data_IF_319818798202
#
_entry.id   IF_319818798202
#
_cell.length_a   1.000
_cell.length_b   1.000
_cell.length_c   1.000
_cell.angle_alpha   90.00
_cell.angle_beta   90.00
_cell.angle_gamma   90.00
#
_symmetry.space_group_name_H-M   'P 1'
#
loop_
_entity.id
_entity.type
_entity.pdbx_description
1 polymer ?
#
# COMPACT_ATOMS: atom_id res chain seq x y z
N UNK A 1 20.74 27.26 61.16
CA UNK A 1 21.46 25.80 60.41
C UNK A 1 20.82 25.85 59.16
N UNK A 2 22.47 25.21 58.85
CA UNK A 2 22.09 24.90 57.01
C UNK A 2 21.59 23.30 57.36
N UNK A 3 20.50 22.57 56.86
CA UNK A 3 20.52 21.82 56.45
C UNK A 3 21.70 20.79 55.21
N UNK A 4 22.55 20.17 54.97
CA UNK A 4 23.18 19.51 54.30
C UNK A 4 22.14 18.36 53.92
N UNK A 5 21.64 18.47 52.81
CA UNK A 5 20.75 17.30 52.06
C UNK A 5 22.12 16.71 51.35
N UNK A 6 22.25 15.63 51.79
CA UNK A 6 22.87 14.52 50.86
C UNK A 6 22.81 13.97 49.93
N UNK A 7 22.82 14.02 48.63
CA UNK A 7 22.69 14.17 47.38
C UNK A 7 22.93 12.84 46.98
N UNK A 8 22.27 11.84 47.60
CA UNK A 8 22.41 10.24 47.30
C UNK A 8 22.12 10.53 45.82
N UNK A 9 23.45 10.05 45.09
CA UNK A 9 23.67 9.73 43.29
C UNK A 9 22.68 8.60 43.57
N UNK A 10 21.37 8.10 42.21
CA UNK A 10 21.11 7.12 42.65
C UNK A 10 22.07 5.68 41.74
N UNK A 11 21.91 5.04 42.21
CA UNK A 11 22.69 3.80 41.90
C UNK A 11 22.74 3.33 40.67
N UNK A 12 23.82 3.37 39.83
CA UNK A 12 24.01 2.75 38.69
C UNK A 12 24.69 1.55 38.81
N UNK A 13 23.73 0.35 38.35
CA UNK A 13 24.06 -1.12 38.13
C UNK A 13 25.22 -1.20 37.40
N UNK A 14 25.73 -0.43 36.21
CA UNK A 14 26.67 -0.30 35.47
C UNK A 14 28.20 -0.09 36.03
N UNK A 15 27.58 0.73 37.17
CA UNK A 15 29.27 1.47 37.45
C UNK A 15 29.85 1.02 38.69
N UNK A 16 31.27 0.18 38.78
CA UNK A 16 31.92 -0.50 39.25
C UNK A 16 31.92 -0.28 40.98
N UNK A 17 32.03 1.49 41.02
CA UNK A 17 31.75 1.82 42.17
C UNK A 17 31.05 2.00 42.92
N UNK A 18 29.48 1.99 42.07
CA UNK A 18 28.05 2.20 43.03
C UNK A 18 28.04 0.20 43.49
N UNK A 19 28.20 -0.72 42.54
CA UNK A 19 28.05 -1.77 42.63
C UNK A 19 29.42 -2.19 44.05
N UNK A 20 30.80 -1.90 43.99
CA UNK A 20 31.62 -1.77 45.16
C UNK A 20 31.16 -1.40 46.29
N UNK A 21 30.14 -0.02 46.53
CA UNK A 21 29.80 0.38 47.40
C UNK A 21 28.51 -0.10 47.97
N UNK A 22 27.74 -0.58 46.65
CA UNK A 22 25.90 -1.81 47.20
C UNK A 22 26.98 -3.07 47.36
N UNK A 23 27.96 -4.03 47.75
CA UNK A 23 28.30 -5.00 48.15
C UNK A 23 28.97 -5.33 49.16
N UNK A 24 29.15 -3.99 49.78
CA UNK A 24 30.09 -3.84 50.99
C UNK A 24 28.68 -3.26 51.53
N UNK A 25 27.72 -2.67 51.24
CA UNK A 25 26.70 -2.44 51.92
C UNK A 25 25.80 -3.56 52.36
N UNK A 26 25.27 -4.34 51.13
CA UNK A 26 24.61 -5.10 51.38
C UNK A 26 25.22 -6.92 52.37
N UNK A 27 26.44 -7.19 52.26
CA UNK A 27 26.90 -8.08 53.22
C UNK A 27 27.48 -7.43 54.35
N UNK A 28 26.58 -6.88 55.32
CA UNK A 28 27.08 -6.17 56.49
C UNK A 28 27.32 -7.80 57.33
N UNK A 29 27.69 -8.76 57.04
CA UNK A 29 28.28 -10.01 56.95
C UNK A 29 29.98 -9.69 56.62
N UNK A 30 29.62 -9.76 55.39
CA UNK A 30 31.65 -9.77 54.62
C UNK A 30 32.03 -8.54 55.76
N UNK A 31 31.74 -7.49 56.15
CA UNK A 31 32.19 -6.18 56.66
C UNK A 31 32.24 -6.61 58.32
N UNK A 32 31.38 -7.32 58.43
CA UNK A 32 31.52 -8.09 60.10
C UNK A 32 32.70 -8.94 60.32
N UNK A 33 32.76 -9.89 59.29
CA UNK A 33 33.71 -11.24 58.94
C UNK A 33 34.86 -10.49 58.86
N UNK A 34 35.30 -9.09 57.88
CA UNK A 34 36.38 -8.43 57.67
C UNK A 34 37.06 -7.80 59.35
N UNK A 35 36.20 -7.26 59.73
CA UNK A 35 36.21 -6.34 61.03
C UNK A 35 36.71 -7.44 61.95
N UNK A 36 36.06 -8.66 62.34
CA UNK A 36 36.72 -9.60 63.44
C UNK A 36 37.65 -9.95 63.25
N UNK A 37 38.05 -10.26 61.56
CA UNK A 37 39.35 -11.09 61.06
C UNK A 37 40.97 -9.78 61.65
N UNK A 38 40.27 -8.58 61.22
CA UNK A 38 41.40 -7.59 61.56
C UNK A 38 41.38 -6.98 62.89
N UNK A 39 40.96 -7.26 63.82
CA UNK A 39 41.09 -7.09 65.28
C UNK A 39 41.86 -8.65 65.15
N UNK A 40 41.29 -9.47 65.23
CA UNK A 40 42.46 -11.24 65.55
C UNK A 40 43.82 -10.63 65.06
N UNK A 41 43.97 -10.37 63.53
CA UNK A 41 45.24 -9.90 63.30
C UNK A 41 45.70 -9.21 64.52
N UNK A 42 45.23 -7.92 64.50
CA UNK A 42 45.87 -6.59 65.29
C UNK A 42 45.81 -6.85 66.92
N UNK A 43 44.94 -7.80 67.74
CA UNK A 43 45.04 -8.02 69.05
C UNK A 43 46.41 -9.68 69.03
N UNK A 44 46.35 -10.23 67.72
CA UNK A 44 47.76 -11.33 67.19
C UNK A 44 49.13 -10.52 67.30
N UNK A 45 48.87 -9.06 67.19
CA UNK A 45 50.64 -8.31 67.07
C UNK A 45 50.67 -7.56 68.36
N UNK A 46 49.70 -7.54 69.45
CA UNK A 46 49.67 -6.48 70.43
C UNK A 46 49.32 -4.82 70.23
N UNK A 47 48.38 -4.98 69.23
CA UNK A 47 47.85 -3.54 68.15
C UNK A 47 46.60 -3.42 68.02
N UNK A 48 46.02 -4.09 69.25
CA UNK A 48 44.49 -4.22 69.20
C UNK A 48 43.38 -2.74 69.45
N UNK A 49 44.25 -1.62 69.76
CA UNK A 49 44.21 -0.37 69.55
C UNK A 49 44.53 0.39 68.47
N UNK A 50 45.05 -0.42 67.03
CA UNK A 50 45.77 0.76 65.91
C UNK A 50 44.89 0.49 64.64
N UNK A 51 44.35 2.07 64.57
CA UNK A 51 43.80 2.47 63.13
C UNK A 51 44.41 1.60 61.91
N UNK A 52 45.88 0.66 61.96
CA UNK A 52 46.07 0.25 61.41
C UNK A 52 45.02 -1.23 60.51
N UNK A 53 44.69 -2.22 61.94
CA UNK A 53 43.93 -3.54 61.44
C UNK A 53 42.83 -3.01 60.98
N UNK A 54 42.03 -1.87 61.20
CA UNK A 54 40.66 -1.52 60.52
C UNK A 54 41.49 -0.79 59.03
N UNK A 55 42.15 -0.46 59.04
CA UNK A 55 42.76 0.09 57.21
C UNK A 55 42.96 -1.13 56.67
N UNK A 56 43.48 -2.14 57.13
CA UNK A 56 44.02 -3.68 56.98
C UNK A 56 42.71 -3.73 56.31
N UNK A 57 41.44 -4.08 56.96
CA UNK A 57 40.09 -5.10 57.12
C UNK A 57 39.85 -4.15 55.78
N UNK A 58 39.32 -2.94 55.79
CA UNK A 58 38.73 -1.76 54.74
C UNK A 58 39.39 -1.99 53.53
N UNK A 59 40.88 -2.42 53.20
CA UNK A 59 41.74 -2.57 52.01
C UNK A 59 41.52 -3.93 51.74
N UNK A 60 41.08 -5.24 52.45
CA UNK A 60 41.17 -6.44 52.60
C UNK A 60 39.58 -6.72 51.35
N UNK A 61 38.58 -5.99 52.43
CA UNK A 61 37.32 -5.68 51.86
C UNK A 61 36.86 -5.06 50.20
N UNK A 62 37.12 -4.18 50.46
CA UNK A 62 37.58 -3.38 49.12
C UNK A 62 38.04 -4.48 47.90
N UNK A 63 39.09 -4.97 48.18
CA UNK A 63 39.92 -5.78 47.40
C UNK A 63 38.84 -7.00 47.28
N UNK A 64 38.32 -7.31 47.74
CA UNK A 64 37.38 -8.65 47.59
C UNK A 64 36.16 -8.61 47.27
N UNK A 65 35.95 -6.90 47.09
CA UNK A 65 34.16 -6.80 46.56
C UNK A 65 34.67 -6.50 44.81
N UNK A 66 35.82 -5.64 44.67
CA UNK A 66 36.27 -5.17 42.94
C UNK A 66 35.94 -6.35 42.24
N UNK A 67 36.32 -7.26 42.65
CA UNK A 67 36.22 -8.48 41.30
C UNK A 67 34.53 -8.76 40.62
N UNK A 68 33.63 -8.90 42.18
CA UNK A 68 32.40 -8.88 41.86
C UNK A 68 31.66 -8.25 41.90
N UNK A 69 31.89 -6.77 41.95
CA UNK A 69 31.58 -5.65 41.53
C UNK A 69 31.57 -5.34 40.07
N UNK A 70 33.02 -6.21 39.24
CA UNK A 70 33.36 -5.61 38.33
C UNK A 70 32.66 -6.79 37.15
N UNK A 71 32.10 -7.92 37.76
CA UNK A 71 31.58 -9.18 37.18
C UNK A 71 29.80 -8.40 37.16
N UNK A 72 29.39 -7.80 38.66
CA UNK A 72 27.83 -7.56 38.48
C UNK A 72 27.87 -6.19 37.13
N UNK A 73 28.44 -5.34 37.38
CA UNK A 73 28.46 -4.20 35.95
C UNK A 73 28.80 -4.52 35.26
N UNK A 74 29.50 -5.81 34.45
CA UNK A 74 29.80 -6.18 32.86
C UNK A 74 28.21 -7.43 32.74
N UNK A 75 27.83 -7.87 33.57
CA UNK A 75 26.06 -8.61 33.79
C UNK A 75 25.51 -7.12 33.74
N UNK A 76 25.44 -6.20 33.88
CA UNK A 76 24.35 -5.27 33.86
C UNK A 76 24.54 -4.91 32.43
N UNK A 77 25.43 -4.43 31.99
CA UNK A 77 26.44 -3.94 30.32
C UNK A 77 25.07 -4.72 29.37
N UNK A 78 25.34 -6.08 29.93
CA UNK A 78 25.34 -7.03 29.04
C UNK A 78 23.87 -7.47 28.74
N UNK A 79 22.99 -7.01 29.66
CA UNK A 79 21.51 -7.28 30.06
C UNK A 79 21.29 -5.95 29.26
N UNK A 80 21.70 -5.08 29.34
CA UNK A 80 21.05 -3.61 28.76
C UNK A 80 21.65 -3.85 27.52
N UNK A 81 22.32 -3.81 26.90
CA UNK A 81 22.56 -4.33 25.41
C UNK A 81 21.76 -5.46 24.65
N UNK A 82 21.40 -6.42 25.26
CA UNK A 82 20.40 -7.51 25.17
C UNK A 82 19.20 -7.04 25.10
N UNK A 83 18.79 -5.41 25.37
CA UNK A 83 17.58 -4.76 26.07
C UNK A 83 17.23 -4.05 24.90
N UNK A 84 18.31 -3.02 24.25
CA UNK A 84 18.17 -2.43 23.10
C UNK A 84 18.12 -2.96 22.06
N UNK A 85 19.10 -4.41 21.83
CA UNK A 85 18.78 -5.16 20.87
C UNK A 85 17.44 -5.73 20.31
N UNK A 86 16.98 -6.20 21.13
CA UNK A 86 15.61 -6.65 21.23
C UNK A 86 14.35 -5.10 21.12
N UNK A 87 14.58 -4.16 21.32
CA UNK A 87 14.22 -3.06 21.57
C UNK A 87 14.40 -2.22 19.83
N UNK A 88 15.46 -2.36 19.36
CA UNK A 88 15.89 -2.14 18.05
C UNK A 88 14.68 -2.90 17.16
N UNK A 89 14.95 -4.26 17.24
CA UNK A 89 14.28 -5.73 16.54
C UNK A 89 13.09 -5.25 16.85
N UNK A 90 12.03 -5.25 17.92
CA UNK A 90 10.79 -4.79 17.83
C UNK A 90 10.75 -3.61 17.27
N UNK A 91 10.89 -2.79 16.88
CA UNK A 91 10.81 -1.24 16.27
C UNK A 91 11.32 -1.78 14.70
N UNK A 92 11.86 -2.24 14.30
CA UNK A 92 11.88 -3.00 12.96
C UNK A 92 11.00 -3.42 12.63
N UNK A 93 10.50 -4.56 13.26
CA UNK A 93 9.40 -5.13 13.16
C UNK A 93 8.18 -4.67 12.85
N UNK A 94 8.24 -3.91 13.73
CA UNK A 94 6.88 -2.84 13.61
C UNK A 94 6.56 -1.97 12.35
N UNK A 95 7.96 -1.40 12.09
CA UNK A 95 7.72 -0.59 10.65
C UNK A 95 7.81 -1.83 10.04
N UNK A 96 8.06 -2.74 9.64
CA UNK A 96 7.41 -3.32 8.25
C UNK A 96 6.01 -3.79 8.68
N UNK A 97 5.56 -4.36 9.67
CA UNK A 97 4.47 -4.23 9.45
C UNK A 97 3.41 -3.27 9.28
N UNK A 98 3.74 -1.94 9.82
CA UNK A 98 3.37 -0.67 9.39
C UNK A 98 3.00 -0.65 7.76
N UNK A 99 4.52 -0.77 6.84
CA UNK A 99 4.42 -0.68 5.39
C UNK A 99 3.80 -1.80 4.90
N UNK A 100 3.52 -3.49 5.44
CA UNK A 100 3.11 -4.11 5.21
C UNK A 100 1.11 -3.92 5.14
N UNK A 101 0.89 -3.34 6.22
CA UNK A 101 -0.49 -2.63 6.22
C UNK A 101 -1.06 -1.76 5.11
N UNK A 102 -0.05 -0.55 5.25
CA UNK A 102 -0.38 0.37 4.23
C UNK A 102 -0.24 -0.17 2.62
N UNK A 103 0.63 -1.14 1.80
CA UNK A 103 0.41 -2.14 1.02
C UNK A 103 -1.03 -2.67 0.42
N UNK A 104 -0.98 -3.43 2.09
CA UNK A 104 -2.54 -4.00 1.41
C UNK A 104 -3.78 -2.84 1.28
N UNK A 105 -3.75 -1.92 2.14
CA UNK A 105 -4.57 -0.93 1.99
C UNK A 105 -4.58 -0.09 0.78
N UNK A 106 -3.54 -0.07 0.22
CA UNK A 106 -3.46 0.34 -1.14
C UNK A 106 -3.76 0.18 -2.42
N UNK A 107 -3.65 -1.35 -1.97
CA UNK A 107 -3.99 -2.81 -3.39
C UNK A 107 -5.48 -3.22 -2.97
N UNK A 108 -5.78 -2.74 -1.99
CA UNK A 108 -7.33 -3.40 -1.45
C UNK A 108 -8.28 -1.67 -2.77
N UNK A 109 -7.55 -0.74 -1.67
CA UNK A 109 -8.55 0.28 -2.48
C UNK A 109 -8.74 0.50 -3.94
N UNK A 110 -6.94 0.07 -4.64
CA UNK A 110 -6.91 0.11 -6.30
C UNK A 110 -8.03 -0.99 -6.75
N UNK A 111 -8.56 -2.38 -6.08
CA UNK A 111 -9.06 -3.57 -6.65
C UNK A 111 -11.02 -3.23 -6.36
N UNK A 112 -10.58 -2.32 -5.25
CA UNK A 112 -11.92 -1.68 -5.20
C UNK A 112 -12.48 -0.77 -6.41
N UNK A 113 -11.55 0.18 -7.13
CA UNK A 113 -11.83 0.98 -8.04
C UNK A 113 -11.83 0.46 -9.07
N UNK A 114 -11.19 -0.41 -9.61
CA UNK A 114 -11.35 -1.47 -10.35
C UNK A 114 -12.48 -1.92 -10.61
N UNK A 115 -12.96 -2.39 -9.60
CA UNK A 115 -14.20 -3.27 -9.65
C UNK A 115 -15.44 -2.13 -9.91
N UNK A 116 -15.51 -0.96 -9.31
CA UNK A 116 -16.14 -0.18 -9.36
C UNK A 116 -16.39 0.32 -10.79
N UNK A 117 -14.97 0.57 -11.89
CA UNK A 117 -15.37 1.07 -13.15
C UNK A 117 -15.92 -0.02 -14.07
N UNK A 118 -15.35 -1.27 -13.98
CA UNK A 118 -15.56 -2.40 -14.29
C UNK A 118 -17.33 -2.60 -14.89
N UNK A 119 -17.99 -2.52 -13.27
CA UNK A 119 -19.02 -2.76 -12.63
C UNK A 119 -20.03 -1.16 -13.62
N UNK A 120 -19.48 -0.04 -13.80
CA UNK A 120 -19.85 1.40 -14.13
C UNK A 120 -20.24 0.73 -16.05
N UNK A 121 -18.71 0.00 -16.59
CA UNK A 121 -18.95 -0.03 -17.81
C UNK A 121 -19.65 -1.32 -18.23
N UNK A 122 -19.75 -2.01 -17.26
CA UNK A 122 -21.22 -3.13 -17.54
C UNK A 122 -22.64 -2.47 -17.63
N UNK A 123 -22.69 -1.96 -16.44
CA UNK A 123 -24.30 -0.83 -16.28
C UNK A 123 -24.38 0.31 -18.10
N UNK A 124 -23.17 0.67 -18.50
CA UNK A 124 -23.20 1.46 -19.61
C UNK A 124 -23.46 0.63 -20.49
N UNK A 125 -23.17 -0.36 -20.30
CA UNK A 125 -22.95 -1.15 -21.74
C UNK A 125 -25.00 -1.81 -21.92
N UNK A 126 -25.15 -2.52 -20.97
CA UNK A 126 -26.79 -2.74 -20.33
C UNK A 126 -27.97 -1.85 -21.03
N UNK A 127 -27.35 -0.65 -20.13
CA UNK A 127 -28.43 0.54 -20.78
C UNK A 127 -28.47 0.98 -22.17
N UNK A 128 -26.90 0.90 -22.48
CA UNK A 128 -26.75 1.01 -23.99
C UNK A 128 -27.46 0.06 -25.41
N UNK A 129 -26.74 -1.46 -24.46
CA UNK A 129 -27.99 -2.43 -25.40
C UNK A 129 -29.31 -2.78 -25.20
N UNK A 130 -30.20 -2.01 -24.07
CA UNK A 130 -31.78 -2.15 -23.45
C UNK A 130 -31.60 -0.66 -24.51
N UNK A 131 -31.60 0.11 -24.70
CA UNK A 131 -32.16 1.20 -25.69
C UNK A 131 -31.86 0.93 -26.79
N UNK A 132 -30.87 0.29 -27.46
CA UNK A 132 -31.03 -0.74 -28.86
C UNK A 132 -32.06 -1.80 -28.64
N UNK A 133 -32.43 -2.23 -28.16
CA UNK A 133 -33.02 -3.24 -28.38
C UNK A 133 -34.51 -2.58 -28.46
N UNK A 134 -34.59 -2.18 -27.81
CA UNK A 134 -35.69 -1.24 -27.49
C UNK A 134 -36.37 -0.41 -28.83
N UNK A 135 -35.37 -0.13 -29.59
CA UNK A 135 -35.34 1.10 -30.55
C UNK A 135 -35.50 -0.17 -31.74
N UNK A 136 -34.91 -1.24 -31.81
CA UNK A 136 -34.65 -2.51 -32.52
C UNK A 136 -36.37 -3.33 -32.39
N UNK A 137 -37.22 -3.23 -31.39
CA UNK A 137 -38.18 -3.75 -31.14
C UNK A 137 -39.44 -2.70 -31.58
N UNK A 138 -38.70 -1.59 -31.58
CA UNK A 138 -39.99 -0.57 -32.19
C UNK A 138 -40.07 -0.36 -33.74
N UNK A 139 -38.81 -0.95 -34.28
CA UNK A 139 -38.76 -0.43 -35.83
C UNK A 139 -39.18 -1.81 -36.39
N UNK A 140 -38.51 -2.83 -35.63
CA UNK A 140 -39.01 -4.32 -36.03
C UNK A 140 -40.97 -4.86 -36.48
N UNK A 141 -41.33 -4.42 -35.35
CA UNK A 141 -42.84 -4.50 -34.70
C UNK A 141 -43.69 -3.63 -36.14
N UNK A 142 -43.36 -2.30 -36.44
CA UNK A 142 -43.67 -1.55 -37.91
C UNK A 142 -43.57 -2.17 -39.01
N UNK A 143 -42.31 -2.30 -39.33
CA UNK A 143 -41.54 -3.31 -40.62
C UNK A 143 -42.70 -4.90 -41.13
N UNK A 144 -42.09 -5.11 -39.95
CA UNK A 144 -42.94 -6.42 -40.03
C UNK A 144 -44.79 -6.57 -40.35
N UNK A 145 -45.09 -5.87 -39.61
CA UNK A 145 -46.86 -5.18 -39.90
C UNK A 145 -46.82 -5.33 -41.47
N UNK A 146 -46.42 -4.36 -41.84
CA UNK A 146 -46.68 -3.93 -43.27
C UNK A 146 -46.06 -4.56 -44.65
N UNK A 147 -44.70 -5.37 -43.94
CA UNK A 147 -44.61 -6.27 -44.99
C UNK A 147 -45.28 -7.26 -45.16
N UNK A 148 -45.92 -7.84 -43.93
CA UNK A 148 -46.74 -9.28 -43.72
C UNK A 148 -47.86 -9.23 -44.72
N UNK A 149 -48.37 -7.80 -44.36
CA UNK A 149 -49.69 -7.22 -45.14
C UNK A 149 -49.22 -7.39 -46.75
N UNK A 150 -48.47 -6.46 -47.48
CA UNK A 150 -47.81 -6.76 -48.73
C UNK A 150 -47.65 -8.10 -49.36
N UNK A 151 -46.70 -8.80 -48.33
CA UNK A 151 -46.41 -10.26 -48.67
C UNK A 151 -48.19 -11.22 -49.06
N UNK A 152 -48.75 -11.09 -48.16
CA UNK A 152 -50.30 -11.57 -48.18
C UNK A 152 -50.79 -11.08 -49.48
N UNK A 153 -51.05 -9.60 -49.47
CA UNK A 153 -51.67 -9.54 -51.30
C UNK A 153 -50.76 -9.87 -52.36
N UNK A 154 -49.24 -10.02 -52.29
CA UNK A 154 -48.80 -10.67 -53.38
C UNK A 154 -48.90 -12.11 -53.32
N UNK A 155 -48.94 -13.01 -52.24
CA UNK A 155 -49.74 -14.46 -52.54
C UNK A 155 -50.91 -14.28 -52.85
N UNK A 156 -51.42 -13.50 -52.87
CA UNK A 156 -52.82 -13.45 -53.55
C UNK A 156 -52.76 -12.92 -55.09
N UNK A 157 -51.72 -12.35 -55.65
CA UNK A 157 -51.68 -12.02 -56.79
C UNK A 157 -52.21 -10.50 -56.83
N UNK A 158 -52.77 -9.93 -55.89
CA UNK A 158 -53.01 -8.13 -55.65
C UNK A 158 -51.90 -7.61 -55.81
N UNK A 159 -50.81 -7.57 -55.66
CA UNK A 159 -49.66 -6.78 -55.63
C UNK A 159 -49.69 -5.96 -56.98
N UNK A 160 -49.87 -4.46 -56.95
CA UNK A 160 -49.45 -3.47 -58.03
C UNK A 160 -48.18 -3.28 -58.47
N UNK A 161 -47.72 -2.75 -59.18
CA UNK A 161 -46.57 -2.22 -59.53
C UNK A 161 -45.59 -1.08 -58.30
N UNK A 162 -46.71 -0.44 -57.89
CA UNK A 162 -46.57 0.26 -56.69
C UNK A 162 -46.15 -0.32 -55.48
N UNK A 163 -46.84 -1.33 -55.39
CA UNK A 163 -46.86 -2.34 -54.00
C UNK A 163 -45.64 -3.38 -54.09
N UNK A 164 -45.00 -3.67 -55.40
CA UNK A 164 -43.42 -4.45 -55.49
C UNK A 164 -42.32 -2.83 -54.95
N UNK A 165 -42.91 -2.09 -55.68
CA UNK A 165 -41.60 -1.12 -55.14
C UNK A 165 -41.90 -0.53 -53.79
N UNK A 166 -43.06 -0.40 -52.72
CA UNK A 166 -43.20 -0.56 -51.84
C UNK A 166 -42.59 -2.10 -50.65
N UNK A 167 -42.42 -2.94 -51.43
CA UNK A 167 -41.92 -3.85 -50.42
C UNK A 167 -40.36 -3.79 -50.96
N UNK A 168 -39.81 -3.07 -52.06
CA UNK A 168 -38.43 -3.06 -52.43
C UNK A 168 -37.91 -2.11 -50.98
N UNK A 169 -38.74 -1.07 -51.14
CA UNK A 169 -38.47 0.31 -50.35
C UNK A 169 -38.59 -0.39 -48.93
N UNK A 170 -39.59 -0.57 -48.34
CA UNK A 170 -39.40 -1.52 -46.86
C UNK A 170 -37.89 -2.41 -46.50
N UNK A 171 -37.31 -3.24 -47.51
CA UNK A 171 -36.67 -3.94 -47.29
C UNK A 171 -35.09 -3.03 -46.94
N UNK A 172 -35.30 -2.25 -48.44
CA UNK A 172 -33.60 -1.40 -47.78
C UNK A 172 -34.06 -0.56 -46.88
N UNK A 173 -34.87 0.48 -46.45
CA UNK A 173 -35.30 1.09 -45.13
C UNK A 173 -34.83 -0.22 -43.78
N UNK A 174 -35.24 -1.36 -43.79
CA UNK A 174 -35.08 -2.08 -42.80
C UNK A 174 -33.46 -2.51 -42.91
N UNK A 175 -32.73 -2.64 -43.83
CA UNK A 175 -31.43 -2.50 -43.98
C UNK A 175 -30.45 -1.10 -43.62
N UNK A 176 -30.91 0.04 -43.84
CA UNK A 176 -30.50 0.65 -43.67
C UNK A 176 -31.03 1.35 -41.86
N UNK A 177 -31.83 0.89 -41.08
CA UNK A 177 -32.01 1.21 -39.85
C UNK A 177 -31.04 0.17 -39.24
N UNK A 178 -30.70 -1.06 -39.72
CA UNK A 178 -30.52 -2.28 -38.75
C UNK A 178 -28.57 -1.61 -39.08
N UNK A 179 -27.83 -1.23 -40.11
CA UNK A 179 -26.74 -0.32 -40.42
C UNK A 179 -26.28 0.63 -38.78
N UNK A 180 -27.57 1.71 -39.20
CA UNK A 180 -27.63 2.62 -38.32
C UNK A 180 -27.72 2.61 -37.04
N UNK A 181 -28.13 1.36 -36.39
CA UNK A 181 -28.62 0.73 -35.32
C UNK A 181 -26.90 0.06 -34.88
N UNK A 182 -26.38 -0.76 -35.92
CA UNK A 182 -25.06 -0.61 -35.55
C UNK A 182 -23.95 0.15 -35.66
N UNK A 183 -24.00 1.51 -35.88
CA UNK A 183 -23.04 3.03 -36.34
C UNK A 183 -23.28 3.40 -34.76
N UNK A 184 -24.92 3.18 -34.17
CA UNK A 184 -25.21 3.65 -32.73
C UNK A 184 -24.80 2.98 -31.46
N UNK A 185 -24.16 1.45 -31.57
CA UNK A 185 -23.83 0.84 -30.69
C UNK A 185 -22.33 1.00 -30.85
N UNK A 186 -21.77 1.69 -31.84
CA UNK A 186 -20.21 2.09 -32.24
C UNK A 186 -19.98 2.63 -31.28
N UNK A 187 -20.66 4.07 -31.54
CA UNK A 187 -20.78 5.26 -30.94
C UNK A 187 -21.07 5.45 -29.43
N UNK A 188 -22.21 5.02 -29.16
CA UNK A 188 -21.73 4.18 -27.63
C UNK A 188 -20.69 3.45 -27.05
N UNK A 189 -20.20 2.83 -27.56
CA UNK A 189 -19.28 1.89 -26.88
C UNK A 189 -17.84 3.06 -27.30
N UNK A 190 -17.77 3.43 -28.25
CA UNK A 190 -16.57 4.05 -28.45
C UNK A 190 -16.35 5.35 -27.22
N UNK A 191 -17.74 5.80 -26.92
CA UNK A 191 -18.01 6.91 -25.90
C UNK A 191 -17.42 6.59 -24.63
N UNK A 192 -17.66 5.41 -23.96
CA UNK A 192 -17.76 4.34 -22.68
C UNK A 192 -16.35 4.41 -23.09
N UNK A 193 -15.20 4.19 -23.94
CA UNK A 193 -13.89 3.79 -23.98
C UNK A 193 -13.29 5.41 -24.28
N UNK A 194 -13.54 6.40 -24.60
CA UNK A 194 -12.87 7.14 -24.71
C UNK A 194 -13.45 8.29 -22.87
N UNK A 195 -14.34 7.90 -22.29
CA UNK A 195 -14.84 8.47 -21.11
C UNK A 195 -13.89 7.40 -19.94
N UNK A 196 -13.28 6.24 -20.17
CA UNK A 196 -12.76 5.43 -19.52
C UNK A 196 -11.24 5.49 -19.94
N UNK A 197 -11.06 5.76 -21.03
CA UNK A 197 -9.24 6.50 -21.06
C UNK A 197 -8.94 7.82 -20.51
N UNK A 198 -10.14 8.85 -20.78
CA UNK A 198 -10.06 10.11 -19.99
C UNK A 198 -9.52 9.83 -18.64
N UNK A 199 -10.63 9.22 -17.98
CA UNK A 199 -10.19 9.10 -16.56
C UNK A 199 -9.17 8.12 -16.31
N UNK A 200 -8.74 7.36 -16.88
CA UNK A 200 -7.28 6.83 -16.57
C UNK A 200 -6.34 8.09 -16.74
N UNK A 201 -5.83 8.54 -17.79
CA UNK A 201 -5.08 9.15 -18.23
C UNK A 201 -5.07 10.65 -17.33
N UNK A 202 -6.75 11.74 -16.49
CA UNK A 202 -6.90 12.53 -16.03
C UNK A 202 -5.82 11.98 -14.83
N UNK A 203 -6.36 10.53 -14.10
CA UNK A 203 -5.80 10.12 -12.96
C UNK A 203 -4.47 9.94 -12.57
N UNK A 204 -3.70 9.53 -13.99
CA UNK A 204 -2.07 9.61 -14.25
C UNK A 204 -1.57 11.03 -14.00
N UNK A 205 -2.29 11.99 -14.79
CA UNK A 205 -1.81 13.37 -14.92
C UNK A 205 -1.75 13.70 -13.42
N UNK A 206 -2.74 13.68 -12.27
CA UNK A 206 -2.88 14.49 -11.16
C UNK A 206 -2.32 13.78 -10.30
N UNK A 207 -1.61 12.33 -10.30
CA UNK A 207 -0.68 11.55 -9.57
C UNK A 207 0.80 11.95 -9.54
N UNK A 208 0.83 12.47 -11.55
CA UNK A 208 2.10 13.06 -11.71
C UNK A 208 2.51 14.19 -11.15
N UNK A 209 1.48 15.13 -11.27
CA UNK A 209 1.76 16.28 -10.69
C UNK A 209 1.73 16.71 -9.11
N UNK A 210 1.91 15.55 -8.26
CA UNK A 210 1.88 15.79 -6.92
C UNK A 210 2.98 14.38 -6.97
N UNK A 211 3.42 13.67 -7.35
CA UNK A 211 5.10 12.96 -7.05
C UNK A 211 6.24 14.44 -7.53
N UNK A 212 6.02 14.97 -8.71
CA UNK A 212 6.48 16.12 -9.02
C UNK A 212 6.52 16.99 -7.85
N UNK A 213 5.38 17.75 -7.48
CA UNK A 213 5.50 18.94 -6.48
C UNK A 213 5.84 18.10 -5.25
N UNK A 214 6.07 17.23 -4.85
CA UNK A 214 6.79 16.63 -3.78
C UNK A 214 8.35 16.82 -3.88
N UNK A 215 8.58 17.49 -2.69
CA UNK A 215 10.24 18.57 -2.69
C UNK A 215 10.86 17.10 -1.72
N UNK A 216 10.11 16.68 -1.13
CA UNK A 216 11.41 15.66 0.09
C UNK A 216 11.13 14.30 -0.40
N UNK A 217 10.60 13.75 -1.31
CA UNK A 217 11.65 12.37 -2.28
C UNK A 217 12.34 13.16 -3.09
N UNK A 218 13.53 11.70 -3.30
CA UNK A 218 14.64 11.57 -4.04
C UNK A 218 14.48 11.56 -5.26
N UNK A 219 15.05 11.94 -6.04
CA UNK A 219 15.15 12.19 -7.72
C UNK A 219 15.00 10.14 -8.60
N UNK A 220 16.05 9.64 -7.63
CA UNK A 220 15.89 8.29 -8.23
C UNK A 220 14.76 7.16 -7.81
N UNK A 221 13.95 8.20 -6.64
CA UNK A 221 12.67 7.64 -5.95
C UNK A 221 11.40 7.87 -7.52
N UNK A 222 11.05 9.21 -6.83
CA UNK A 222 10.70 10.11 -8.37
C UNK A 222 10.60 9.17 -9.49
N UNK A 223 11.72 8.85 -9.94
CA UNK A 223 11.52 8.73 -11.58
C UNK A 223 11.34 6.43 -11.46
N UNK A 224 11.39 6.14 -10.47
CA UNK A 224 10.36 4.74 -10.26
C UNK A 224 9.40 4.97 -9.89
N UNK A 225 8.67 5.81 -9.53
CA UNK A 225 7.12 6.17 -8.95
C UNK A 225 6.36 6.63 -10.51
N UNK A 226 7.16 7.18 -11.11
CA UNK A 226 6.91 7.66 -12.43
C UNK A 226 6.80 6.78 -13.06
N UNK A 227 8.03 5.85 -13.85
CA UNK A 227 7.57 4.30 -14.55
C UNK A 227 6.59 3.56 -14.21
N UNK A 228 6.64 3.60 -12.42
CA UNK A 228 5.38 2.26 -12.42
C UNK A 228 4.15 2.86 -13.08
N UNK A 229 3.91 4.04 -12.67
CA UNK A 229 2.46 4.72 -13.15
C UNK A 229 2.52 4.70 -14.48
N UNK A 230 3.77 4.93 -15.28
CA UNK A 230 3.47 4.95 -17.20
C UNK A 230 3.11 3.43 -17.08
N UNK A 231 3.22 2.42 -16.46
CA UNK A 231 3.19 0.80 -16.62
C UNK A 231 2.13 0.75 -16.78
N UNK A 232 1.09 1.26 -15.24
CA UNK A 232 -0.46 0.79 -14.99
C UNK A 232 -0.64 1.38 -15.55
N UNK A 233 -0.92 2.95 -16.39
CA UNK A 233 -1.34 3.42 -17.32
C UNK A 233 -1.52 2.33 -18.65
N UNK A 234 -0.29 2.07 -19.29
CA UNK A 234 -0.08 1.40 -20.46
C UNK A 234 -1.21 -0.12 -20.21
N UNK A 235 -0.81 -0.72 -19.18
CA UNK A 235 -1.48 -1.74 -18.84
C UNK A 235 -3.02 -1.66 -19.08
N UNK A 236 -3.56 -0.63 -18.36
CA UNK A 236 -5.10 -0.03 -18.69
C UNK A 236 -5.43 0.14 -19.69
N UNK A 237 -4.75 0.70 -20.71
CA UNK A 237 -4.79 1.17 -22.16
C UNK A 237 -4.69 -0.26 -23.23
N UNK A 238 -3.78 -1.27 -22.81
CA UNK A 238 -3.61 -2.48 -23.40
C UNK A 238 -5.33 -3.29 -23.30
N UNK A 239 -5.51 -3.68 -21.81
CA UNK A 239 -6.73 -4.14 -21.07
C UNK A 239 -7.77 -3.48 -22.16
N UNK A 240 -7.95 -2.34 -22.46
CA UNK A 240 -9.41 -1.85 -22.57
C UNK A 240 -8.92 -2.13 -24.44
N UNK A 241 -7.89 -1.91 -25.25
CA UNK A 241 -7.89 -2.19 -26.56
C UNK A 241 -8.19 -3.32 -27.11
N UNK A 242 -7.72 -4.74 -26.35
CA UNK A 242 -7.85 -5.75 -26.15
C UNK A 242 -9.88 -6.58 -25.55
N UNK A 243 -10.11 -5.92 -24.92
CA UNK A 243 -12.06 -5.47 -25.12
C UNK A 243 -12.37 -5.41 -26.14
N UNK A 244 -12.11 -4.80 -26.75
CA UNK A 244 -12.55 -3.38 -27.87
C UNK A 244 -12.42 -4.45 -29.15
N UNK A 245 -11.37 -4.79 -29.41
CA UNK A 245 -10.81 -5.28 -30.47
C UNK A 245 -11.42 -6.86 -30.74
N UNK A 246 -12.42 -7.34 -29.56
CA UNK A 246 -13.09 -8.72 -29.54
C UNK A 246 -14.53 -8.77 -30.13
N UNK A 247 -15.15 -7.07 -30.05
CA UNK A 247 -16.45 -7.25 -30.63
C UNK A 247 -16.58 -7.11 -32.24
N UNK A 248 -16.91 -8.49 -32.36
CA UNK A 248 -17.14 -8.61 -33.93
C UNK A 248 -18.00 -7.56 -35.01
N UNK A 249 -18.81 -6.95 -34.43
CA UNK A 249 -19.60 -5.95 -35.50
C UNK A 249 -18.81 -5.25 -35.89
N UNK A 250 -18.29 -4.90 -35.45
CA UNK A 250 -16.53 -3.50 -35.65
C UNK A 250 -15.57 -3.65 -36.44
N UNK A 251 -15.42 -3.23 -37.17
CA UNK A 251 -13.45 -2.57 -37.61
C UNK A 251 -13.65 -0.94 -37.50
N UNK A 252 -13.19 -1.10 -36.34
CA UNK A 252 -12.71 1.00 -35.69
C UNK A 252 -11.47 0.78 -36.76
N UNK A 253 -11.54 2.38 -37.23
CA UNK A 253 -10.45 2.75 -37.62
C UNK A 253 -9.72 3.60 -36.76
N UNK A 254 -9.18 2.58 -36.26
CA UNK A 254 -7.74 2.77 -35.07
C UNK A 254 -6.64 4.12 -35.20
N UNK A 255 -6.40 4.04 -36.52
CA UNK A 255 -5.72 4.83 -36.80
C UNK A 255 -6.07 6.74 -36.46
N UNK A 256 -7.79 6.82 -36.24
CA UNK A 256 -7.80 8.86 -36.11
C UNK A 256 -7.70 8.35 -34.05
N UNK A 257 -7.35 7.76 -33.57
CA UNK A 257 -7.97 7.69 -32.00
C UNK A 257 -6.04 8.69 -31.60
N UNK A 258 -6.25 9.67 -30.67
CA UNK A 258 -5.44 10.11 -30.29
C UNK A 258 -4.40 9.30 -29.74
N UNK A 259 -3.02 9.15 -30.44
CA UNK A 259 -1.50 8.77 -29.90
C UNK A 259 -1.50 9.93 -28.72
N UNK A 260 -1.52 9.67 -27.45
CA UNK A 260 -1.11 10.61 -26.44
C UNK A 260 0.24 10.81 -26.64
N UNK A 261 0.60 11.94 -27.09
CA UNK A 261 2.04 12.22 -27.16
C UNK A 261 1.90 12.76 -25.88
N UNK A 262 2.36 11.95 -24.70
CA UNK A 262 2.92 12.15 -23.64
C UNK A 262 4.36 11.79 -23.94
N UNK A 263 4.97 11.92 -23.02
CA UNK A 263 6.95 12.30 -22.92
C UNK A 263 6.98 10.27 -22.60
N UNK A 264 7.48 10.01 -23.62
CA UNK A 264 7.79 8.54 -23.13
C UNK A 264 6.75 7.33 -23.91
N UNK A 265 5.10 7.60 -23.88
CA UNK A 265 4.01 6.54 -24.25
C UNK A 265 4.06 6.22 -25.56
N UNK A 266 4.65 5.04 -25.77
CA UNK A 266 4.50 4.68 -27.03
C UNK A 266 2.99 3.60 -26.80
N UNK A 267 1.86 4.31 -27.45
CA UNK A 267 0.61 3.72 -28.42
C UNK A 267 0.71 3.01 -29.52
N UNK A 268 0.85 1.95 -29.80
CA UNK A 268 1.21 1.50 -31.38
C UNK A 268 -0.33 0.46 -31.19
#
# INVERSE_FOLDING_TARGET
MVAITATTTPFDAKDVNDQVNKTISQDGLLMRMAKAKGEQYAAGRGLSNSSIGAEASQRAIVDAALPIASQNAGQAWKSDENRIDRGHQLTMQGNQFGHEKGMANINAQLQKERDQLLHKNSLGMLDAEGLLRLKELGAQSEYQKERDQLLHKNSLGMLDAEGLLRLKELDNQNKASLDQLAQQVVANTHGMYMSTVDKAVSSYNDRYAAVMADNTMKATDKEKLVNNMKTELNSTLNMYQQMYSNISTIKPDWTKFPSASLPGVNVK
#
